data_IF_557360330887
#
_entry.id   IF_557360330887
#
_cell.length_a   1.000
_cell.length_b   1.000
_cell.length_c   1.000
_cell.angle_alpha   90.00
_cell.angle_beta   90.00
_cell.angle_gamma   90.00
#
_symmetry.space_group_name_H-M   'P 1'
#
loop_
_entity.id
_entity.type
_entity.pdbx_description
1 polymer ?
#
# COMPACT_ATOMS: atom_id res chain seq x y z
N UNK A 1 4.63 -7.90 6.10
CA UNK A 1 5.25 -9.54 6.32
C UNK A 1 3.71 -9.94 6.69
N UNK A 2 4.36 -11.39 5.58
CA UNK A 2 2.95 -12.53 5.25
C UNK A 2 3.79 -13.25 6.63
N UNK A 3 2.55 -14.40 7.12
CA UNK A 3 2.95 -15.50 7.69
C UNK A 3 3.87 -16.64 7.13
N UNK A 4 4.52 -16.92 7.48
CA UNK A 4 5.05 -17.55 6.37
C UNK A 4 5.06 -19.26 6.52
N UNK A 5 4.32 -19.63 7.32
CA UNK A 5 4.18 -21.16 7.68
C UNK A 5 1.99 -21.18 6.87
N UNK A 6 1.36 -19.92 6.65
CA UNK A 6 0.54 -20.18 5.95
C UNK A 6 0.63 -19.68 4.84
N UNK A 7 -0.27 -20.59 3.80
CA UNK A 7 -0.73 -20.59 2.81
C UNK A 7 -1.40 -18.92 2.01
N UNK A 8 -0.98 -18.37 0.73
CA UNK A 8 -1.71 -17.06 0.37
C UNK A 8 -2.86 -16.84 0.76
N UNK A 9 -3.88 -17.61 0.60
CA UNK A 9 -5.29 -17.75 0.54
C UNK A 9 -5.40 -17.48 2.26
N UNK A 10 -4.94 -18.92 3.10
CA UNK A 10 -4.92 -18.72 4.54
C UNK A 10 -4.12 -17.41 5.40
N UNK A 11 -3.36 -16.65 4.51
CA UNK A 11 -2.86 -15.61 5.25
C UNK A 11 -3.69 -14.01 5.02
N UNK A 12 -5.05 -13.80 3.86
CA UNK A 12 -5.92 -13.44 3.80
C UNK A 12 -7.23 -13.42 4.70
N UNK A 13 -7.73 -15.03 4.67
CA UNK A 13 -8.51 -14.89 5.42
C UNK A 13 -8.33 -14.78 6.92
N UNK A 14 -7.32 -15.53 7.52
CA UNK A 14 -7.23 -15.12 9.17
C UNK A 14 -7.53 -14.46 10.07
N UNK A 15 -7.26 -13.15 9.81
CA UNK A 15 -7.92 -12.03 10.45
C UNK A 15 -9.36 -11.60 10.50
N UNK A 16 -9.87 -11.53 9.29
CA UNK A 16 -11.55 -11.84 9.55
C UNK A 16 -12.17 -12.65 9.59
N UNK A 17 -11.70 -14.27 10.34
CA UNK A 17 -12.26 -15.59 10.38
C UNK A 17 -12.04 -14.92 11.99
N UNK A 18 -11.00 -15.13 12.31
CA UNK A 18 -10.77 -15.18 13.59
C UNK A 18 -11.51 -14.14 14.52
N UNK A 19 -11.59 -12.77 13.81
CA UNK A 19 -12.18 -11.73 14.64
C UNK A 19 -13.13 -11.89 14.16
N UNK A 20 -14.04 -12.84 13.70
CA UNK A 20 -15.59 -13.05 13.90
C UNK A 20 -16.42 -11.86 12.72
N UNK A 21 -15.44 -11.29 12.14
CA UNK A 21 -15.94 -10.25 10.72
C UNK A 21 -16.76 -10.91 9.78
N UNK A 22 -16.02 -12.62 9.48
CA UNK A 22 -16.78 -13.44 8.18
C UNK A 22 -16.71 -14.68 8.88
N UNK A 23 -17.75 -15.18 8.16
CA UNK A 23 -17.43 -17.21 8.10
C UNK A 23 -16.43 -17.09 6.87
N UNK A 24 -15.77 -18.60 7.55
CA UNK A 24 -15.13 -18.78 6.47
C UNK A 24 -15.26 -19.38 4.93
N UNK A 25 -16.56 -19.43 4.71
CA UNK A 25 -16.59 -18.90 3.51
C UNK A 25 -16.53 -17.90 2.77
N UNK A 26 -16.97 -17.25 3.55
CA UNK A 26 -17.15 -15.49 2.99
C UNK A 26 -16.02 -15.10 2.99
N UNK A 27 -14.81 -15.42 3.84
CA UNK A 27 -13.67 -15.10 3.67
C UNK A 27 -12.88 -15.95 2.72
N UNK A 28 -13.58 -16.56 2.27
CA UNK A 28 -12.46 -17.70 0.86
C UNK A 28 -12.81 -16.58 -0.28
N UNK A 29 -14.52 -16.45 -0.39
CA UNK A 29 -14.89 -15.96 -1.41
C UNK A 29 -14.46 -14.55 -1.48
N UNK A 30 -14.14 -13.75 -0.38
CA UNK A 30 -13.25 -12.17 -0.53
C UNK A 30 -11.38 -12.65 -0.80
N UNK A 31 -11.05 -13.81 -0.42
CA UNK A 31 -9.61 -14.39 -0.75
C UNK A 31 -9.76 -14.20 -1.94
N UNK A 32 -10.23 -14.63 -2.62
CA UNK A 32 -10.68 -15.13 -4.03
C UNK A 32 -11.01 -14.40 -5.11
N UNK A 33 -12.17 -12.77 -4.56
CA UNK A 33 -11.97 -11.94 -5.57
C UNK A 33 -10.76 -11.21 -5.64
N UNK A 34 -9.90 -11.28 -4.02
CA UNK A 34 -8.83 -10.28 -3.69
C UNK A 34 -7.74 -10.54 -4.49
N UNK A 35 -7.41 -12.32 -4.18
CA UNK A 35 -6.24 -12.19 -5.33
C UNK A 35 -6.37 -12.63 -6.84
N UNK A 36 -7.40 -12.28 -7.54
CA UNK A 36 -7.84 -12.36 -8.69
C UNK A 36 -7.97 -10.77 -8.59
N UNK A 37 -8.10 -9.68 -8.33
CA UNK A 37 -7.62 -8.47 -8.25
C UNK A 37 -5.59 -7.67 -8.63
N UNK A 38 -5.28 -8.69 -7.90
CA UNK A 38 -4.31 -8.59 -7.52
C UNK A 38 -2.95 -9.45 -8.44
N UNK A 39 -4.13 -10.06 -9.32
CA UNK A 39 -3.39 -11.35 -10.41
C UNK A 39 -2.15 -12.32 -9.94
N UNK A 40 -3.25 -12.74 -8.62
CA UNK A 40 -2.39 -14.11 -8.14
C UNK A 40 -3.09 -14.96 -7.27
N UNK A 41 -4.30 -15.26 -8.28
CA UNK A 41 -5.38 -16.73 -7.63
C UNK A 41 -4.42 -17.92 -8.18
N UNK A 42 -4.00 -18.02 -8.67
CA UNK A 42 -3.11 -19.25 -9.47
C UNK A 42 -1.85 -19.31 -8.20
N UNK A 43 -1.65 -18.75 -7.52
CA UNK A 43 -1.20 -18.99 -6.03
C UNK A 43 -1.46 -18.72 -4.89
N UNK A 44 -2.81 -18.49 -4.45
CA UNK A 44 -3.43 -19.59 -3.34
C UNK A 44 -3.19 -20.00 -2.32
N UNK A 45 -2.96 -21.73 -2.98
CA UNK A 45 -2.26 -22.22 -2.15
C UNK A 45 -0.81 -22.38 -1.97
N UNK A 46 0.15 -21.57 -2.44
CA UNK A 46 1.28 -21.30 -2.50
C UNK A 46 1.63 -20.71 -0.92
N UNK A 47 2.80 -20.55 -0.66
CA UNK A 47 3.71 -19.97 0.67
C UNK A 47 4.18 -19.12 -0.12
N UNK A 48 4.66 -17.94 0.98
CA UNK A 48 5.36 -16.50 0.98
C UNK A 48 6.27 -16.87 0.55
N UNK A 49 7.30 -17.53 0.69
CA UNK A 49 8.87 -18.02 0.20
C UNK A 49 8.42 -18.25 -1.31
N UNK A 50 7.41 -18.41 -2.24
CA UNK A 50 7.28 -18.22 -3.51
C UNK A 50 7.34 -17.61 -4.37
N UNK A 51 7.24 -16.74 -3.39
CA UNK A 51 6.48 -15.34 -4.51
C UNK A 51 7.40 -14.04 -4.46
N UNK A 52 7.85 -13.53 -5.17
CA UNK A 52 8.69 -12.02 -5.33
C UNK A 52 8.59 -11.30 -3.71
N UNK A 53 8.74 -9.69 -4.25
CA UNK A 53 8.90 -9.06 -3.17
C UNK A 53 7.75 -8.35 -3.50
N UNK A 54 7.27 -7.72 -5.40
CA UNK A 54 6.57 -7.16 -5.11
C UNK A 54 4.65 -7.83 -4.90
N UNK A 55 5.06 -9.21 -5.50
CA UNK A 55 3.76 -10.26 -5.01
C UNK A 55 3.75 -10.23 -3.86
N UNK A 56 4.90 -10.39 -2.66
CA UNK A 56 4.33 -10.38 -1.13
C UNK A 56 3.53 -9.21 -0.91
N UNK A 57 4.05 -8.23 -1.23
CA UNK A 57 3.55 -7.02 -1.26
C UNK A 57 1.86 -6.80 -1.44
N UNK A 58 1.58 -7.31 -2.56
CA UNK A 58 0.34 -7.02 -3.27
C UNK A 58 -0.44 -7.81 -2.16
N UNK A 59 0.15 -8.78 -1.61
CA UNK A 59 -0.99 -10.03 -0.63
C UNK A 59 -0.90 -9.28 0.08
N UNK A 60 -0.10 -8.66 1.01
CA UNK A 60 0.04 -7.73 2.22
C UNK A 60 -1.03 -6.72 1.85
N UNK A 61 -1.14 -6.14 1.01
CA UNK A 61 -2.22 -4.93 0.44
C UNK A 61 -3.87 -5.76 0.88
N UNK A 62 -3.52 -6.67 -0.06
CA UNK A 62 -4.61 -7.64 0.11
C UNK A 62 -5.36 -7.98 1.42
N UNK A 63 -4.66 -8.36 2.06
CA UNK A 63 -4.31 -9.05 3.83
C UNK A 63 -4.98 -7.75 4.63
N UNK A 64 -4.93 -6.21 4.16
CA UNK A 64 -5.49 -5.28 4.75
C UNK A 64 -6.65 -5.43 4.19
N UNK A 65 -7.01 -5.18 2.82
CA UNK A 65 -8.70 -5.04 1.97
C UNK A 65 -9.63 -5.81 2.69
N UNK A 66 -8.65 -7.62 3.24
CA UNK A 66 -10.00 -8.18 3.39
C UNK A 66 -10.54 -7.89 4.51
N UNK A 67 -9.87 -6.80 5.68
CA UNK A 67 -10.65 -6.45 7.06
C UNK A 67 -11.62 -5.06 6.64
N UNK A 68 -12.50 -4.72 5.63
CA UNK A 68 -12.84 -4.07 4.98
C UNK A 68 -12.62 -2.35 5.91
N UNK A 69 -11.39 -1.95 5.96
CA UNK A 69 -10.98 -0.67 7.11
C UNK A 69 -11.71 0.65 5.92
N UNK A 70 -11.76 1.40 7.34
CA UNK A 70 -12.25 2.31 6.88
C UNK A 70 -10.50 3.39 6.64
N UNK A 71 -9.59 2.80 6.92
CA UNK A 71 -8.67 3.89 6.89
C UNK A 71 -7.00 2.56 6.56
N UNK A 72 -6.75 2.83 5.22
CA UNK A 72 -4.89 2.43 5.05
C UNK A 72 -4.03 2.68 5.59
N UNK A 73 -3.37 1.99 6.05
CA UNK A 73 -1.65 3.03 6.45
C UNK A 73 -0.46 2.02 5.84
N UNK A 74 0.16 2.76 5.25
CA UNK A 74 1.47 2.60 4.49
C UNK A 74 2.66 3.13 5.49
N UNK A 75 3.66 2.27 5.34
CA UNK A 75 4.88 2.73 5.84
C UNK A 75 5.73 2.41 5.13
N UNK A 76 6.36 2.95 3.76
CA UNK A 76 7.42 2.81 2.82
C UNK A 76 6.95 1.82 1.68
N UNK A 77 6.10 1.28 1.45
CA UNK A 77 5.51 -0.16 0.73
C UNK A 77 6.36 -0.44 -0.34
N UNK A 78 7.39 0.11 -0.77
CA UNK A 78 7.99 -0.06 -2.30
C UNK A 78 9.58 -0.11 -1.71
N UNK A 79 9.54 0.40 -0.53
CA UNK A 79 11.42 0.64 -0.38
C UNK A 79 12.36 -0.88 -0.13
N UNK A 80 11.64 -1.71 -0.01
CA UNK A 80 12.22 -3.15 0.22
C UNK A 80 12.22 -3.95 -1.48
N UNK A 81 11.71 -3.45 -2.60
CA UNK A 81 11.07 -3.62 -3.63
C UNK A 81 12.44 -3.39 -4.68
N UNK A 82 12.65 -4.20 -5.72
CA UNK A 82 13.21 -3.94 -6.93
C UNK A 82 12.57 -3.04 -7.76
N UNK A 83 13.40 -2.18 -8.51
CA UNK A 83 12.46 -0.78 -9.36
C UNK A 83 11.32 -1.84 -10.37
N UNK A 84 11.82 -2.58 -10.96
CA UNK A 84 11.05 -3.29 -11.27
C UNK A 84 9.55 -3.99 -11.22
N UNK A 85 8.93 -4.36 -9.41
CA UNK A 85 8.20 -4.73 -8.65
C UNK A 85 7.68 -3.40 -8.43
N UNK A 86 8.61 -2.18 -8.54
CA UNK A 86 7.56 -0.88 -7.83
C UNK A 86 6.37 -0.27 -8.65
N UNK A 87 6.41 -0.30 -9.92
CA UNK A 87 5.11 0.15 -10.23
C UNK A 87 3.99 -0.63 -10.43
N UNK A 88 3.91 -2.35 -10.02
CA UNK A 88 2.70 -2.92 -9.91
C UNK A 88 1.94 -2.77 -8.27
N UNK A 89 3.18 -2.72 -7.46
CA UNK A 89 2.47 -2.26 -6.07
C UNK A 89 2.02 -0.25 -5.94
N UNK A 90 2.41 0.17 -6.87
CA UNK A 90 1.75 1.78 -7.09
C UNK A 90 0.83 1.40 -7.69
N UNK A 91 0.46 0.72 -8.95
CA UNK A 91 -0.41 0.90 -9.75
C UNK A 91 -1.98 0.27 -8.81
N UNK A 92 -1.40 -0.52 -8.07
CA UNK A 92 -2.58 -1.16 -7.00
C UNK A 92 -2.69 -0.31 -6.23
N UNK A 93 -2.04 0.72 -5.72
CA UNK A 93 -2.45 1.48 -4.37
C UNK A 93 -3.19 2.85 -4.95
N UNK A 94 -3.37 3.05 -6.21
CA UNK A 94 -3.73 4.34 -7.34
C UNK A 94 -5.05 3.10 -7.60
N UNK A 95 -5.32 2.38 -7.86
CA UNK A 95 -6.67 1.88 -7.47
C UNK A 95 -7.49 1.62 -6.53
N UNK A 96 -6.45 1.13 -5.22
CA UNK A 96 -7.23 1.65 -4.19
C UNK A 96 -7.78 3.12 -3.84
N UNK A 97 -6.61 4.25 -4.25
CA UNK A 97 -7.11 4.87 -3.75
C UNK A 97 -8.74 5.59 -4.68
N UNK A 98 -8.69 5.86 -6.47
CA UNK A 98 -9.64 6.09 -7.55
C UNK A 98 -10.89 5.15 -6.52
N UNK A 99 -11.06 4.15 -5.62
CA UNK A 99 -12.35 3.45 -5.27
C UNK A 99 -12.75 4.60 -4.45
N UNK A 100 -11.59 5.29 -3.45
CA UNK A 100 -12.26 6.59 -2.30
C UNK A 100 -11.81 5.63 -0.86
N UNK A 101 -10.85 4.75 -1.12
CA UNK A 101 -10.53 4.21 0.20
C UNK A 101 -9.45 5.53 0.80
N UNK A 102 -9.59 5.53 2.56
CA UNK A 102 -8.69 6.56 2.66
C UNK A 102 -7.38 6.04 3.00
N UNK A 103 -6.45 6.36 2.47
CA UNK A 103 -4.96 5.94 2.78
C UNK A 103 -3.87 7.23 3.50
N UNK A 104 -3.16 6.62 4.45
CA UNK A 104 -1.81 7.74 4.75
C UNK A 104 -0.99 6.67 4.54
N UNK A 105 -0.16 7.46 3.56
CA UNK A 105 1.25 6.91 3.07
C UNK A 105 2.53 7.95 3.42
N UNK A 106 3.16 7.11 4.14
CA UNK A 106 4.53 7.33 3.79
C UNK A 106 5.30 6.96 3.24
N UNK A 107 6.01 7.80 1.69
CA UNK A 107 6.87 7.57 0.78
C UNK A 107 7.47 8.07 0.12
N UNK A 108 8.67 7.95 -0.09
CA UNK A 108 9.74 8.59 -0.89
C UNK A 108 9.57 8.64 -2.73
N UNK A 109 8.41 7.51 -2.49
CA UNK A 109 8.03 7.85 -4.41
C UNK A 109 6.99 9.19 -4.67
N UNK A 110 8.13 10.63 -5.02
CA UNK A 110 7.64 11.68 -5.71
C UNK A 110 6.26 11.62 -6.46
N UNK A 111 6.45 11.10 -7.34
CA UNK A 111 5.87 10.41 -8.67
C UNK A 111 4.15 10.50 -8.37
N UNK A 112 3.97 9.07 -7.58
CA UNK A 112 3.24 8.49 -6.59
C UNK A 112 2.16 9.69 -5.62
N UNK A 113 2.94 10.31 -4.74
CA UNK A 113 2.56 11.20 -4.07
C UNK A 113 1.89 12.65 -4.70
N UNK A 114 2.67 12.81 -6.37
CA UNK A 114 1.74 14.00 -6.91
C UNK A 114 0.70 13.65 -7.52
N UNK A 115 0.64 12.38 -7.67
CA UNK A 115 -0.44 11.98 -8.82
C UNK A 115 -2.06 11.66 -8.07
N UNK A 116 -1.59 11.16 -6.52
CA UNK A 116 -3.00 10.53 -6.04
C UNK A 116 -3.05 11.12 -4.80
N UNK A 117 -2.35 12.14 -4.24
CA UNK A 117 -2.47 12.58 -2.92
C UNK A 117 -3.45 13.53 -2.97
N UNK A 118 -3.98 13.78 -2.10
CA UNK A 118 -4.97 15.60 -1.58
C UNK A 118 -4.31 15.87 -1.03
N UNK A 119 -3.64 15.22 -0.11
CA UNK A 119 -3.08 16.43 0.70
C UNK A 119 -1.69 15.55 1.22
N UNK A 120 -0.11 16.29 1.20
CA UNK A 120 0.86 15.83 1.80
C UNK A 120 1.19 17.09 2.78
N UNK A 121 2.16 15.83 3.75
CA UNK A 121 2.57 16.30 4.81
C UNK A 121 4.38 16.39 4.61
N UNK A 122 5.13 17.30 4.30
CA UNK A 122 6.74 17.12 5.05
C UNK A 122 6.74 17.30 6.23
N UNK A 123 7.63 16.15 6.65
CA UNK A 123 8.37 16.33 7.91
C UNK A 123 10.11 16.43 8.10
N UNK A 124 10.47 17.25 8.63
CA UNK A 124 11.72 17.30 8.80
C UNK A 124 11.69 17.68 10.17
N UNK A 125 12.75 17.20 10.92
CA UNK A 125 13.26 17.14 12.34
C UNK A 125 12.13 16.83 13.66
N UNK A 126 11.53 16.06 13.02
CA UNK A 126 10.44 15.58 13.98
C UNK A 126 9.31 16.44 13.89
N UNK A 127 9.23 17.19 12.86
CA UNK A 127 7.96 18.43 12.80
C UNK A 127 7.14 18.40 11.44
N UNK A 128 6.19 18.97 11.25
CA UNK A 128 5.69 19.03 10.21
C UNK A 128 5.70 20.29 9.62
N UNK A 129 6.79 20.49 8.77
CA UNK A 129 7.38 21.39 8.55
C UNK A 129 6.70 22.23 7.56
N UNK A 130 5.67 21.87 6.56
CA UNK A 130 4.73 21.99 5.68
C UNK A 130 3.59 21.19 5.35
N UNK A 131 2.22 21.70 4.87
CA UNK A 131 1.13 21.25 4.69
C UNK A 131 0.55 21.45 3.25
N UNK A 132 -0.14 21.11 2.60
CA UNK A 132 -0.81 21.57 1.45
C UNK A 132 -1.23 20.71 0.37
N UNK A 133 -1.58 21.12 -0.35
CA UNK A 133 -2.16 19.99 -1.60
C UNK A 133 -0.53 19.49 -2.49
N UNK A 134 -0.07 18.35 -3.30
CA UNK A 134 0.92 18.21 -4.32
C UNK A 134 0.72 19.55 -5.04
N UNK A 135 -0.09 20.10 -5.37
CA UNK A 135 0.08 21.79 -6.41
C UNK A 135 1.32 22.93 -5.22
N UNK A 136 0.74 22.53 -4.55
CA UNK A 136 1.57 23.89 -3.06
C UNK A 136 2.99 23.45 -3.10
N UNK A 137 2.86 21.81 -2.81
CA UNK A 137 4.10 20.94 -1.59
C UNK A 137 5.63 21.19 -2.92
N UNK A 138 4.59 20.70 -4.14
CA UNK A 138 5.24 20.18 -5.07
C UNK A 138 6.35 21.20 -5.98
N UNK A 139 5.35 22.10 -6.31
CA UNK A 139 5.27 23.34 -7.59
C UNK A 139 5.69 24.73 -6.77
N UNK A 140 5.72 24.69 -5.48
CA UNK A 140 5.04 26.09 -5.14
C UNK A 140 6.26 26.07 -3.09
N UNK A 141 6.73 24.79 -3.15
CA UNK A 141 7.10 25.02 -1.90
C UNK A 141 7.89 26.30 -0.89
N UNK A 142 7.33 26.67 0.12
CA UNK A 142 7.41 27.51 1.12
C UNK A 142 8.93 27.05 1.98
N UNK A 143 8.97 25.98 2.24
CA UNK A 143 10.00 25.59 3.37
C UNK A 143 11.53 26.05 2.35
N UNK A 144 12.27 26.22 2.69
CA UNK A 144 13.90 26.48 2.54
C UNK A 144 14.20 24.66 2.31
N UNK A 145 13.86 23.91 3.66
CA UNK A 145 14.41 22.40 3.57
C UNK A 145 13.18 21.88 2.81
N UNK A 146 12.34 22.39 2.43
CA UNK A 146 11.64 21.19 1.18
C UNK A 146 12.27 21.49 -0.30
N UNK A 147 12.54 22.64 -0.49
CA UNK A 147 12.88 23.83 -1.27
C UNK A 147 14.57 22.44 -1.55
N UNK A 148 15.36 22.49 -0.60
CA UNK A 148 16.09 21.56 -0.42
C UNK A 148 16.16 19.88 -0.83
N UNK A 149 15.11 19.67 -0.40
CA UNK A 149 14.86 18.07 -0.58
C UNK A 149 14.58 18.28 -1.62
N UNK A 150 13.70 18.56 -2.18
CA UNK A 150 12.51 18.68 -3.67
C UNK A 150 13.45 18.67 -4.76
N UNK A 151 14.60 19.40 -4.86
CA UNK A 151 16.02 19.63 -5.90
C UNK A 151 16.97 18.38 -5.79
N UNK A 152 16.60 17.58 -4.90
CA UNK A 152 17.59 16.27 -4.55
C UNK A 152 16.83 15.07 -5.36
N UNK A 153 15.57 15.21 -5.59
CA UNK A 153 14.77 13.89 -5.59
C UNK A 153 13.98 13.95 -6.95
N UNK A 154 13.61 15.12 -7.01
CA UNK A 154 13.04 15.23 -8.93
C UNK A 154 14.35 16.42 -9.46
#
# INVERSE_FOLDING_TARGET
NLFPNMTIRRNIMLAPVELGKMTREEADEKATELLTRIGLLDKADSYPDSLSGGQKQRVAIARALAMNPEVLLFDEPTSALDPEMVGEVLQLMKDVAAEGMTMVVVTHEMGFAREVANRVLFFSDGYITEDGTPEQIFNHPKSPRLQEFLGKVL
#
